data_IF_315520730339
#
_entry.id   IF_315520730339
#
_cell.length_a   1.000
_cell.length_b   1.000
_cell.length_c   1.000
_cell.angle_alpha   90.00
_cell.angle_beta   90.00
_cell.angle_gamma   90.00
#
_symmetry.space_group_name_H-M   'P 1'
#
loop_
_entity.id
_entity.type
_entity.pdbx_description
1 polymer ?
#
# COMPACT_ATOMS: atom_id res chain seq x y z
N UNK A 1 -6.70 13.10 -3.31
CA UNK A 1 -6.46 12.30 -4.18
C UNK A 1 -7.55 10.96 -4.57
N UNK A 2 -7.59 11.24 -5.80
CA UNK A 2 -8.78 9.73 -6.71
C UNK A 2 -7.62 8.62 -6.62
N UNK A 3 -8.56 8.05 -5.51
CA UNK A 3 -8.29 6.27 -5.48
C UNK A 3 -9.80 5.54 -6.15
N UNK A 4 -8.86 4.70 -6.84
CA UNK A 4 -10.29 3.66 -6.90
C UNK A 4 -10.17 2.66 -6.36
N UNK A 5 -11.53 2.11 -6.03
CA UNK A 5 -12.01 0.72 -5.14
C UNK A 5 -12.23 -0.39 -6.19
N UNK A 6 -11.36 -1.31 -6.53
CA UNK A 6 -11.69 -2.35 -7.27
C UNK A 6 -12.21 -3.20 -6.90
N UNK A 7 -12.23 -3.51 -5.47
CA UNK A 7 -13.63 -4.31 -4.73
C UNK A 7 -13.93 -3.69 -3.18
N UNK A 8 -15.16 -4.44 -2.67
CA UNK A 8 -15.18 -3.72 -1.33
C UNK A 8 -13.94 -3.98 0.09
N UNK A 9 -12.97 -4.62 -0.36
CA UNK A 9 -12.19 -4.49 0.84
C UNK A 9 -10.28 -4.33 -0.44
N UNK A 10 -10.57 -3.65 -1.21
CA UNK A 10 -9.47 -3.54 -1.90
C UNK A 10 -9.67 -2.28 -2.75
N UNK A 11 -8.85 -0.95 -2.64
CA UNK A 11 -8.68 0.20 -3.22
C UNK A 11 -7.01 0.35 -3.74
N UNK A 12 -6.92 1.37 -5.06
CA UNK A 12 -5.68 1.57 -5.45
C UNK A 12 -5.80 3.14 -5.31
N UNK A 13 -4.53 3.76 -5.06
CA UNK A 13 -4.75 5.11 -5.58
C UNK A 13 -3.15 5.78 -5.70
N UNK A 14 -2.69 6.65 -5.91
CA UNK A 14 -1.32 6.99 -5.65
C UNK A 14 -0.54 7.17 -4.19
N UNK A 15 0.36 7.82 -4.30
CA UNK A 15 0.79 7.73 -3.11
C UNK A 15 0.18 8.65 -1.53
N UNK A 16 -0.03 8.38 -0.75
CA UNK A 16 -0.80 8.69 0.13
C UNK A 16 0.20 9.42 1.44
N UNK A 17 -0.29 10.84 1.38
CA UNK A 17 0.20 11.74 2.44
C UNK A 17 -0.05 11.37 3.63
N UNK A 18 0.42 11.80 4.70
CA UNK A 18 0.64 11.46 6.29
C UNK A 18 -1.09 11.72 6.65
N UNK A 19 -1.62 12.69 5.89
CA UNK A 19 -3.56 12.93 6.46
C UNK A 19 -4.38 12.24 5.85
N UNK A 20 -3.68 11.04 3.99
CA UNK A 20 -4.56 10.70 4.14
C UNK A 20 -4.54 9.27 4.40
N UNK A 21 -3.35 8.48 4.90
CA UNK A 21 -2.85 7.41 5.70
C UNK A 21 -3.72 7.74 7.11
N UNK A 22 -3.74 8.55 7.79
CA UNK A 22 -4.75 9.32 8.77
C UNK A 22 -5.95 8.42 8.51
N UNK A 23 -6.67 9.34 7.03
CA UNK A 23 -8.26 8.97 6.82
C UNK A 23 -8.39 7.50 6.46
N UNK A 24 -7.49 6.87 5.61
CA UNK A 24 -7.57 5.42 5.15
C UNK A 24 -7.57 4.25 6.78
N UNK A 25 -6.75 4.97 7.66
CA UNK A 25 -6.97 4.03 9.22
C UNK A 25 -8.25 4.54 9.76
N UNK A 26 -8.75 5.86 9.39
CA UNK A 26 -10.40 6.01 9.95
C UNK A 26 -11.17 5.36 9.02
N UNK A 27 -11.16 4.90 7.36
CA UNK A 27 -11.85 4.61 6.65
C UNK A 27 -11.88 2.42 7.02
N UNK A 28 -11.14 2.24 8.01
CA UNK A 28 -11.18 0.89 8.35
C UNK A 28 -10.06 -0.11 7.81
N UNK A 29 -9.47 1.35 6.74
CA UNK A 29 -8.24 0.26 5.85
C UNK A 29 -7.16 -0.26 7.19
N UNK A 30 -6.46 -1.54 7.00
CA UNK A 30 -6.08 -2.53 7.81
C UNK A 30 -4.88 -2.44 7.56
N UNK A 31 -4.19 -2.96 5.76
CA UNK A 31 -2.93 -3.14 5.21
C UNK A 31 -2.93 -2.26 4.18
N UNK A 32 -1.74 -1.01 4.35
CA UNK A 32 -0.81 -0.40 2.86
C UNK A 32 0.21 -1.21 2.40
N UNK A 33 -0.39 -1.46 0.88
CA UNK A 33 0.93 -2.20 0.16
C UNK A 33 1.39 -1.31 -0.70
N UNK A 34 2.82 -0.86 -0.56
CA UNK A 34 3.31 0.08 -1.52
C UNK A 34 4.17 -0.76 -2.58
N UNK A 35 3.94 -0.31 -3.81
CA UNK A 35 4.31 -1.49 -4.45
C UNK A 35 5.50 -0.32 -5.70
N UNK A 36 6.05 1.08 -5.00
CA UNK A 36 6.89 1.74 -5.70
C UNK A 36 8.59 0.85 -5.48
N UNK A 37 8.81 1.27 -6.43
CA UNK A 37 10.29 1.05 -6.57
C UNK A 37 11.39 1.91 -5.93
N UNK A 38 12.28 1.25 -5.46
CA UNK A 38 13.64 1.77 -4.54
C UNK A 38 13.86 3.19 -5.53
N UNK A 39 14.10 3.12 -6.06
CA UNK A 39 14.57 4.60 -6.90
C UNK A 39 13.56 5.69 -6.84
N UNK A 40 12.48 5.42 -6.72
CA UNK A 40 10.99 6.89 -6.77
C UNK A 40 11.29 7.50 -5.35
N UNK A 41 12.19 7.80 -5.01
CA UNK A 41 12.85 8.79 -3.53
C UNK A 41 11.66 10.11 -4.21
N UNK A 42 11.56 10.64 -4.99
CA UNK A 42 10.61 11.62 -4.68
C UNK A 42 9.30 11.93 -4.75
N UNK A 43 8.54 10.92 -4.18
CA UNK A 43 7.60 10.58 -3.50
C UNK A 43 7.30 11.10 -2.25
N UNK A 44 6.09 11.78 -2.05
CA UNK A 44 6.21 12.91 -0.91
C UNK A 44 6.12 12.27 0.76
N UNK A 45 6.42 11.05 0.58
CA UNK A 45 6.38 10.37 1.94
C UNK A 45 7.79 9.38 1.50
N UNK A 46 9.16 9.45 2.57
CA UNK A 46 9.64 8.05 2.60
C UNK A 46 9.23 7.02 2.96
N UNK A 47 9.47 6.26 2.38
CA UNK A 47 8.80 4.74 2.65
C UNK A 47 8.81 4.49 4.20
N UNK A 48 9.96 4.08 4.34
CA UNK A 48 10.58 4.05 6.07
C UNK A 48 9.18 4.87 6.89
N UNK A 49 9.22 6.37 6.47
CA UNK A 49 7.95 7.44 7.46
C UNK A 49 6.68 7.29 6.78
N UNK A 50 6.42 6.39 6.06
CA UNK A 50 4.91 5.99 5.60
C UNK A 50 4.63 4.81 6.31
N UNK A 51 5.99 4.29 6.62
CA UNK A 51 5.70 2.45 7.20
C UNK A 51 5.34 2.58 8.75
N UNK A 52 6.18 4.05 9.33
CA UNK A 52 6.34 4.16 10.89
C UNK A 52 4.55 4.63 11.34
N UNK A 53 4.01 5.54 10.34
CA UNK A 53 3.00 6.61 10.35
C UNK A 53 1.89 5.58 10.42
N UNK A 54 1.77 4.67 9.75
CA UNK A 54 0.93 3.49 9.34
C UNK A 54 1.22 2.36 10.11
N UNK A 55 1.93 1.84 10.81
CA UNK A 55 2.06 0.94 11.97
C UNK A 55 1.13 1.39 13.43
N UNK A 56 2.04 3.18 13.73
CA UNK A 56 1.20 4.00 14.53
C UNK A 56 -0.12 4.12 14.50
N UNK A 57 -0.65 3.80 13.51
CA UNK A 57 -2.19 4.72 13.50
C UNK A 57 -2.94 2.60 13.59
N UNK A 58 -1.99 1.61 13.57
CA UNK A 58 -2.39 0.25 13.72
C UNK A 58 -2.42 -0.50 12.83
N UNK A 59 -1.78 0.35 11.29
CA UNK A 59 -2.24 -0.59 9.75
C UNK A 59 -0.85 -1.37 9.68
N UNK A 60 -1.19 -2.33 9.20
CA UNK A 60 -0.10 -3.21 8.73
C UNK A 60 0.38 -2.62 7.62
N UNK A 61 1.72 -2.13 7.11
CA UNK A 61 2.37 -1.72 6.14
C UNK A 61 3.07 -3.02 5.59
N UNK A 62 3.15 -3.22 4.01
CA UNK A 62 4.15 -4.33 3.02
C UNK A 62 4.85 -3.32 1.75
N UNK A 63 5.45 -3.78 2.05
CA UNK A 63 6.78 -3.16 1.04
C UNK A 63 6.83 -4.11 -0.23
N UNK A 64 6.17 -4.25 -1.78
CA UNK A 64 6.63 -4.89 -2.35
C UNK A 64 6.78 -4.12 -4.06
N UNK A 65 8.30 -3.60 -4.01
CA UNK A 65 9.07 -3.32 -4.86
C UNK A 65 8.96 -3.58 -6.15
N UNK A 66 7.97 -2.84 -6.89
CA UNK A 66 7.95 -3.48 -8.39
C UNK A 66 8.84 -2.74 -9.40
N UNK A 67 10.01 -3.30 -9.90
CA UNK A 67 11.00 -2.55 -11.09
C UNK A 67 10.27 -3.32 -12.31
N UNK A 68 10.89 -2.10 -13.34
CA UNK A 68 10.63 -2.79 -14.60
C UNK A 68 11.50 -3.69 -14.81
N UNK A 69 12.54 -4.11 -14.38
CA UNK A 69 13.19 -5.35 -14.32
C UNK A 69 12.82 -6.41 -13.38
N UNK A 70 11.67 -6.63 -12.86
CA UNK A 70 11.11 -7.65 -11.77
C UNK A 70 9.43 -7.60 -12.16
N UNK A 71 9.01 -6.73 -13.18
CA UNK A 71 7.43 -7.30 -13.78
C UNK A 71 7.56 -8.77 -14.26
N UNK A 72 8.65 -9.44 -13.54
CA UNK A 72 8.38 -10.87 -13.36
C UNK A 72 7.40 -11.19 -13.15
N UNK A 73 6.76 -12.36 -13.28
CA UNK A 73 5.33 -12.75 -13.07
C UNK A 73 5.24 -13.11 -11.47
N UNK A 74 6.52 -13.54 -11.18
CA UNK A 74 6.91 -13.84 -9.20
C UNK A 74 6.46 -12.54 -8.43
N UNK A 75 7.07 -11.11 -8.76
CA UNK A 75 6.66 -9.71 -8.30
C UNK A 75 5.31 -9.75 -7.82
N UNK A 76 4.62 -9.64 -9.29
CA UNK A 76 2.90 -9.55 -9.23
C UNK A 76 2.02 -10.53 -8.78
N UNK A 77 2.56 -12.16 -8.46
CA UNK A 77 2.57 -12.87 -7.75
C UNK A 77 2.72 -12.58 -5.92
N UNK A 78 3.73 -12.38 -5.72
CA UNK A 78 3.98 -11.89 -4.37
C UNK A 78 2.89 -10.59 -3.96
N UNK A 79 2.73 -9.44 -4.72
CA UNK A 79 1.80 -8.47 -4.60
C UNK A 79 0.10 -9.22 -4.00
N UNK A 80 -0.12 -9.80 -5.40
CA UNK A 80 -1.08 -10.79 -5.60
C UNK A 80 -1.55 -11.53 -3.71
N UNK A 81 -0.42 -12.34 -3.51
CA UNK A 81 -0.48 -13.22 -2.28
C UNK A 81 -1.07 -12.32 -1.20
N UNK A 82 0.34 -11.22 -1.20
CA UNK A 82 0.43 -10.46 0.39
C UNK A 82 -0.98 -9.26 0.13
N UNK A 83 -1.99 -9.29 -0.84
CA UNK A 83 -3.19 -8.44 -0.88
C UNK A 83 -4.69 -10.03 -0.37
N UNK A 84 -4.39 -11.13 -0.98
CA UNK A 84 -5.23 -11.82 -0.76
C UNK A 84 -5.22 -12.11 0.85
N UNK A 85 -3.94 -12.23 1.45
CA UNK A 85 -3.35 -12.73 3.12
C UNK A 85 -4.16 -11.77 3.55
N UNK A 86 -3.81 -10.23 3.48
CA UNK A 86 -4.31 -8.94 3.71
C UNK A 86 -5.95 -9.19 3.50
N UNK A 87 -6.77 -9.01 2.56
CA UNK A 87 -8.10 -8.87 2.65
C UNK A 87 -9.29 -10.07 3.56
N UNK A 88 -7.82 -10.70 3.92
CA UNK A 88 -8.66 -11.88 5.12
C UNK A 88 -8.58 -10.81 6.56
N UNK A 89 -7.69 -10.45 6.65
CA UNK A 89 -7.92 -8.79 8.45
C UNK A 89 -8.68 -7.88 7.68
N UNK A 90 -8.60 -7.55 6.72
CA UNK A 90 -9.75 -6.11 6.60
C UNK A 90 -9.55 -5.48 4.96
N UNK A 91 -10.27 -4.10 4.99
CA UNK A 91 -9.42 -3.33 3.58
C UNK A 91 -8.21 -3.11 3.52
N UNK A 92 -7.72 -3.42 2.42
CA UNK A 92 -6.62 -3.28 1.89
C UNK A 92 -6.14 -1.49 0.88
N UNK A 93 -5.36 -1.40 0.91
CA UNK A 93 -4.75 0.12 0.00
C UNK A 93 -3.77 -0.30 -0.27
N UNK A 94 -3.67 0.09 -1.75
CA UNK A 94 -2.87 -0.40 -2.82
C UNK A 94 -2.23 1.12 -3.49
N UNK A 95 -0.89 1.55 -3.29
CA UNK A 95 -0.14 2.66 -4.37
C UNK A 95 0.98 2.08 -4.65
#
# INVERSE_FOLDING_TARGET
MQYRDLSENLSFGGQPNADELRELARKGVRTIVNVRAPDEEEANLPPAQEQALAESLGMTYVNVPLTAKTIAEDTAAQVKRAIADAKNTGPVFVH
#
